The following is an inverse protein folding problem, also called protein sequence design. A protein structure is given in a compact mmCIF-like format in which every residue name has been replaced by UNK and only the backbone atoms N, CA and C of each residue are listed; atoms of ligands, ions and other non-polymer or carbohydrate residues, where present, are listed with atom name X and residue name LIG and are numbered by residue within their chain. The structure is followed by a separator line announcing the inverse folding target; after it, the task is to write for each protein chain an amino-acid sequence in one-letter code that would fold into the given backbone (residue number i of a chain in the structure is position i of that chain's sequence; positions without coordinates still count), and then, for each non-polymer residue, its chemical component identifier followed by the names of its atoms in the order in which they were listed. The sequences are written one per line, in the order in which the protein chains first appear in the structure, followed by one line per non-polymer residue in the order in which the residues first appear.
data_IF_960311546750
#
_entry.id   IF_960311546750
#
_cell.length_a   1.000
_cell.length_b   1.000
_cell.length_c   1.000
_cell.angle_alpha   90.00
_cell.angle_beta   90.00
_cell.angle_gamma   90.00
#
_symmetry.space_group_name_H-M   'P 1'
#
loop_
_entity.id
_entity.type
_entity.pdbx_description
1 polymer ?
#
# COMPACT_ATOMS: atom_id res chain seq x y z
N UNK A 1 -2.84 21.50 -62.72
CA UNK A 1 -3.05 20.27 -63.06
C UNK A 1 -2.20 19.05 -62.90
N UNK A 2 -1.20 18.14 -62.16
CA UNK A 2 -2.23 16.86 -62.10
C UNK A 2 -1.49 17.02 -60.23
N UNK A 3 -2.58 16.65 -59.23
CA UNK A 3 -2.42 16.18 -58.21
C UNK A 3 -1.50 14.91 -58.00
N UNK A 4 -0.61 14.48 -57.19
CA UNK A 4 -0.43 14.09 -55.52
C UNK A 4 -0.51 12.51 -55.66
N UNK A 5 0.25 12.04 -54.87
CA UNK A 5 0.43 10.93 -54.01
C UNK A 5 1.49 10.20 -54.37
N UNK A 6 2.30 9.53 -53.20
CA UNK A 6 1.89 9.27 -51.87
C UNK A 6 3.62 8.76 -51.01
N UNK A 7 3.93 9.81 -50.43
CA UNK A 7 5.07 9.16 -49.61
C UNK A 7 4.77 8.63 -48.40
N UNK A 8 4.28 7.36 -48.26
CA UNK A 8 4.09 6.61 -47.21
C UNK A 8 5.12 5.98 -46.64
N UNK A 9 5.49 7.60 -45.39
CA UNK A 9 6.08 7.08 -44.38
C UNK A 9 5.72 6.46 -43.52
N UNK A 10 6.77 4.99 -43.54
CA UNK A 10 6.09 3.78 -42.54
C UNK A 10 7.07 4.59 -41.60
N UNK A 11 6.40 5.63 -40.24
CA UNK A 11 6.88 5.74 -38.81
C UNK A 11 6.60 4.31 -38.22
N UNK A 12 7.24 3.46 -37.86
CA UNK A 12 6.98 2.48 -36.77
C UNK A 12 7.36 2.93 -35.89
N UNK A 13 6.12 3.14 -34.88
CA UNK A 13 5.93 3.39 -33.41
C UNK A 13 6.91 2.01 -33.08
N UNK A 14 8.03 1.96 -32.17
CA UNK A 14 9.05 1.59 -31.43
C UNK A 14 7.94 1.94 -29.64
N UNK A 15 6.26 1.48 -30.01
CA UNK A 15 6.13 2.02 -28.49
C UNK A 15 6.39 0.97 -28.02
N UNK A 16 8.01 1.71 -26.60
CA UNK A 16 8.37 0.94 -25.54
C UNK A 16 7.36 0.66 -24.42
N UNK A 17 6.58 -1.00 -24.62
CA UNK A 17 5.79 -1.13 -24.00
C UNK A 17 6.54 -1.46 -22.60
N UNK A 18 6.88 -0.80 -21.80
CA UNK A 18 7.55 -0.84 -20.50
C UNK A 18 6.48 -1.45 -19.59
N UNK A 19 6.36 -3.42 -19.38
CA UNK A 19 5.63 -3.72 -18.45
C UNK A 19 5.74 -2.62 -16.94
N UNK A 20 4.52 -2.20 -16.00
CA UNK A 20 4.79 -2.32 -14.38
C UNK A 20 5.03 -2.93 -13.92
N UNK A 21 6.18 -2.71 -12.98
CA UNK A 21 6.51 -3.81 -11.98
C UNK A 21 5.77 -4.37 -11.98
N UNK A 22 4.65 -3.90 -10.84
CA UNK A 22 3.46 -4.41 -10.21
C UNK A 22 2.13 -4.38 -10.87
N UNK A 23 1.43 -5.56 -10.92
CA UNK A 23 0.09 -5.67 -10.99
C UNK A 23 -0.74 -4.56 -10.48
N UNK A 24 -1.25 -3.51 -11.38
CA UNK A 24 -2.33 -2.69 -10.70
C UNK A 24 -3.32 -3.15 -10.05
N UNK A 25 -4.27 -3.86 -10.47
CA UNK A 25 -5.92 -4.30 -10.29
C UNK A 25 -5.34 -5.04 -8.49
N UNK A 26 -4.44 -6.15 -8.81
CA UNK A 26 -3.96 -6.72 -7.36
C UNK A 26 -3.37 -5.47 -6.49
N UNK A 27 -2.59 -4.54 -6.57
CA UNK A 27 -2.18 -3.45 -5.71
C UNK A 27 -3.16 -2.00 -5.41
N UNK A 28 -4.62 -2.29 -5.93
CA UNK A 28 -5.24 -1.25 -4.84
C UNK A 28 -6.30 -2.48 -4.75
N UNK A 29 -6.79 -3.73 -5.05
CA UNK A 29 -6.94 -4.60 -3.85
C UNK A 29 -6.29 -5.09 -2.45
N UNK A 30 -4.81 -4.52 -2.78
CA UNK A 30 -3.70 -5.05 -1.73
C UNK A 30 -4.26 -3.84 -0.95
N UNK A 31 -4.22 -2.39 -1.19
CA UNK A 31 -4.44 -0.94 -0.55
C UNK A 31 -5.86 -0.83 0.13
N UNK A 32 -6.92 -1.43 -0.33
CA UNK A 32 -7.89 -1.76 0.48
C UNK A 32 -8.17 -2.55 1.57
N UNK A 33 -7.35 -3.59 1.69
CA UNK A 33 -6.94 -4.12 2.81
C UNK A 33 -6.02 -3.91 3.72
N UNK A 34 -4.82 -2.87 3.27
CA UNK A 34 -4.07 -2.62 4.01
C UNK A 34 -4.88 -1.15 4.76
N UNK A 35 -5.79 -0.58 4.30
CA UNK A 35 -6.88 0.57 4.74
C UNK A 35 -7.49 -0.31 5.85
N UNK A 36 -8.08 -1.44 5.81
CA UNK A 36 -8.97 -2.09 6.59
C UNK A 36 -8.69 -2.21 7.72
N UNK A 37 -6.90 -2.97 7.78
CA UNK A 37 -5.83 -3.44 8.56
C UNK A 37 -5.46 -2.27 9.16
N UNK A 38 -5.02 -0.88 8.81
CA UNK A 38 -4.83 0.48 9.57
C UNK A 38 -5.89 0.78 10.14
N UNK A 39 -7.24 0.91 10.00
CA UNK A 39 -8.30 1.25 10.85
C UNK A 39 -8.26 0.20 11.86
N UNK A 40 -8.49 -0.59 11.70
CA UNK A 40 -8.67 -2.18 12.62
C UNK A 40 -7.52 -1.39 13.73
N UNK A 41 -6.49 -1.62 13.62
CA UNK A 41 -4.97 -1.25 14.74
C UNK A 41 -5.45 -0.55 15.21
N UNK A 42 -5.59 1.10 14.27
CA UNK A 42 -6.13 2.36 14.91
C UNK A 42 -6.87 2.49 15.97
N UNK A 43 -8.28 1.44 15.54
CA UNK A 43 -9.02 1.62 16.38
C UNK A 43 -8.85 0.77 17.34
N UNK A 44 -8.15 -0.63 17.39
CA UNK A 44 -7.67 -1.06 18.90
C UNK A 44 -7.15 0.12 19.63
N UNK A 45 -6.15 0.26 19.11
CA UNK A 45 -5.25 1.23 20.05
C UNK A 45 -5.99 2.47 20.46
N UNK A 46 -7.19 2.92 20.39
CA UNK A 46 -7.89 4.07 20.63
C UNK A 46 -8.97 3.92 21.33
N UNK A 47 -9.60 1.97 21.58
CA UNK A 47 -10.55 2.22 21.77
C UNK A 47 -10.68 0.58 22.65
N UNK A 48 -9.53 0.00 22.15
CA UNK A 48 -9.00 -1.58 23.00
C UNK A 48 -8.66 -1.21 23.98
N UNK A 49 -8.51 -2.48 24.93
CA UNK A 49 -7.59 -2.42 26.47
C UNK A 49 -6.26 -2.82 25.99
N UNK A 50 -5.72 -2.30 25.78
CA UNK A 50 -4.11 -2.10 25.39
C UNK A 50 -2.52 -1.62 26.25
N UNK A 51 -3.42 -1.56 27.49
CA UNK A 51 -2.59 -1.56 28.70
C UNK A 51 -1.57 -2.51 28.86
N UNK A 52 -0.10 -2.02 28.78
CA UNK A 52 0.43 -3.73 29.12
C UNK A 52 0.70 -4.59 28.30
N UNK A 53 -0.28 -4.21 26.56
CA UNK A 53 0.42 -5.17 25.68
C UNK A 53 1.19 -5.25 25.05
N UNK A 54 2.16 -5.77 24.24
CA UNK A 54 3.02 -5.22 23.18
C UNK A 54 2.68 -4.84 21.92
N UNK A 55 3.33 -4.07 21.09
CA UNK A 55 2.32 -3.57 19.60
C UNK A 55 2.27 -5.11 18.73
N UNK A 56 2.68 -6.14 18.77
CA UNK A 56 2.47 -7.46 18.18
C UNK A 56 0.97 -8.35 18.72
N UNK A 57 0.71 -7.99 19.75
CA UNK A 57 -0.44 -7.92 20.67
C UNK A 57 -1.82 -7.20 20.38
N UNK A 58 -1.21 -5.96 20.46
CA UNK A 58 -2.23 -4.93 20.05
C UNK A 58 -2.73 -5.22 18.47
N UNK A 59 -1.28 -5.32 17.40
CA UNK A 59 -2.01 -5.59 16.13
C UNK A 59 -2.74 -7.53 16.18
N UNK A 60 -2.80 -7.91 17.06
CA UNK A 60 -3.38 -9.68 16.61
C UNK A 60 -4.59 -9.18 17.64
N UNK A 61 -5.02 -8.59 18.53
CA UNK A 61 -6.41 -7.96 18.93
C UNK A 61 -6.92 -7.63 18.23
N UNK A 62 -6.47 -6.70 17.31
CA UNK A 62 -7.18 -5.54 16.10
C UNK A 62 -7.81 -6.83 15.19
N UNK A 63 -7.37 -7.69 14.96
CA UNK A 63 -7.34 -8.79 14.03
C UNK A 63 -7.87 -9.79 14.35
N UNK A 64 -8.37 -10.07 15.08
CA UNK A 64 -9.13 -11.18 15.66
C UNK A 64 -10.70 -11.04 14.77
N UNK A 65 -11.29 -9.79 14.55
CA UNK A 65 -12.75 -9.19 14.13
C UNK A 65 -12.13 -9.17 12.78
N UNK A 66 -10.87 -9.31 12.43
CA UNK A 66 -11.02 -9.03 10.88
C UNK A 66 -9.93 -10.52 10.57
N UNK A 67 -10.33 -11.77 10.91
CA UNK A 67 -9.36 -12.77 10.44
C UNK A 67 -9.59 -13.47 9.38
N UNK A 68 -8.54 -13.58 8.67
CA UNK A 68 -7.96 -13.42 6.81
C UNK A 68 -7.59 -12.09 6.12
N UNK A 69 -7.83 -11.34 6.82
CA UNK A 69 -7.16 -9.93 5.63
C UNK A 69 -5.53 -10.29 5.62
N UNK A 70 -4.90 -10.65 6.92
CA UNK A 70 -3.06 -11.16 6.44
C UNK A 70 -3.27 -12.22 5.98
N UNK A 71 -4.38 -13.05 5.51
CA UNK A 71 -4.31 -14.05 4.38
C UNK A 71 -4.24 -13.55 3.01
N UNK A 72 -5.38 -12.78 2.96
CA UNK A 72 -5.92 -12.18 1.98
C UNK A 72 -4.43 -11.77 1.01
N UNK A 73 -3.85 -10.67 2.16
CA UNK A 73 -2.64 -9.46 1.63
C UNK A 73 -1.97 -10.73 1.27
N UNK A 74 -1.41 -11.73 2.43
CA UNK A 74 -0.55 -12.19 1.23
C UNK A 74 -0.87 -13.05 -0.50
N UNK A 75 -2.36 -13.52 -0.46
CA UNK A 75 -2.26 -13.69 -1.03
C UNK A 75 -2.54 -12.75 -2.72
N UNK A 76 -3.03 -11.72 -2.37
CA UNK A 76 -2.97 -10.38 -3.26
C UNK A 76 -1.72 -10.06 -3.44
N UNK A 77 -0.56 -9.95 -2.15
CA UNK A 77 0.76 -9.89 -2.78
C UNK A 77 1.35 -10.97 -3.53
N UNK A 78 1.14 -11.71 -3.87
CA UNK A 78 1.81 -12.88 -4.71
C UNK A 78 0.96 -12.68 -5.88
N UNK A 79 -0.33 -12.14 -6.22
CA UNK A 79 -1.08 -11.58 -7.66
C UNK A 79 -0.16 -10.03 -8.24
N UNK A 80 0.11 -9.73 -7.18
CA UNK A 80 0.84 -8.24 -7.40
C UNK A 80 2.19 -8.28 -8.24
N UNK A 81 2.97 -9.23 -7.76
CA UNK A 81 4.15 -9.68 -8.19
C UNK A 81 5.10 -8.85 -6.80
N UNK A 82 4.74 -9.10 -5.88
CA UNK A 82 5.75 -8.56 -4.62
C UNK A 82 6.34 -10.01 -4.35
N UNK A 83 7.98 -9.90 -4.22
CA UNK A 83 8.65 -10.73 -3.82
C UNK A 83 8.82 -11.17 -2.50
N UNK A 84 9.28 -9.87 -2.03
CA UNK A 84 10.16 -9.78 -0.64
C UNK A 84 8.40 -8.94 0.20
N UNK A 85 7.61 -9.65 0.49
CA UNK A 85 6.47 -8.67 1.04
C UNK A 85 7.10 -8.81 2.76
N UNK A 86 6.25 -7.26 2.96
CA UNK A 86 6.67 -7.31 4.44
C UNK A 86 5.44 -5.56 4.63
N UNK A 87 5.06 -6.46 6.22
CA UNK A 87 4.02 -5.49 6.67
C UNK A 87 4.94 -4.87 8.06
N UNK A 88 4.67 -3.75 8.05
CA UNK A 88 5.00 -3.17 9.09
C UNK A 88 4.05 -1.99 9.79
N UNK A 89 4.47 -2.02 11.11
CA UNK A 89 3.68 -0.96 12.10
C UNK A 89 4.33 -0.04 13.23
N UNK A 90 3.85 0.98 12.73
CA UNK A 90 4.46 2.01 13.40
C UNK A 90 3.23 2.99 14.20
N UNK A 91 3.38 3.23 15.95
CA UNK A 91 2.74 3.34 16.60
C UNK A 91 2.76 4.99 17.12
N UNK A 92 2.82 5.95 16.49
CA UNK A 92 2.58 7.08 17.10
C UNK A 92 1.42 7.82 18.37
N UNK A 93 1.71 8.23 19.06
CA UNK A 93 1.06 7.78 20.41
C UNK A 93 -0.25 7.13 20.39
N UNK A 94 -1.43 7.20 20.43
CA UNK A 94 -2.91 6.56 19.88
C UNK A 94 -3.20 6.63 18.61
N UNK A 95 -2.16 6.72 17.62
CA UNK A 95 -2.42 6.45 16.18
C UNK A 95 -1.49 5.17 15.54
N UNK A 96 -1.83 4.74 14.73
CA UNK A 96 -1.17 3.56 14.19
C UNK A 96 -0.78 3.82 13.11
N UNK A 97 0.27 3.46 12.22
CA UNK A 97 0.50 3.69 11.03
C UNK A 97 1.20 2.57 10.27
N UNK A 98 0.54 1.94 8.91
CA UNK A 98 0.53 0.57 7.86
C UNK A 98 1.36 0.91 7.20
N UNK A 99 2.37 -0.12 6.99
CA UNK A 99 3.47 -0.07 5.60
C UNK A 99 3.88 -0.83 5.01
N UNK A 100 3.53 -1.07 3.99
CA UNK A 100 3.62 -2.25 2.76
C UNK A 100 4.72 -1.69 2.10
N UNK A 101 5.88 -3.26 2.01
CA UNK A 101 7.33 -3.25 1.27
C UNK A 101 7.42 -4.60 0.60
N UNK A 102 7.76 -4.67 -0.59
CA UNK A 102 9.01 -5.27 -1.47
C UNK A 102 10.30 -4.98 -1.14
N UNK A 103 10.81 -6.10 -0.20
CA UNK A 103 11.99 -5.90 0.40
C UNK A 103 12.21 -4.82 0.57
N UNK A 104 12.99 -3.21 0.38
CA UNK A 104 14.01 -2.23 0.60
C UNK A 104 13.26 -1.11 0.32
N UNK A 105 11.58 -1.56 -1.13
CA UNK A 105 11.34 -0.68 -1.51
C UNK A 105 9.53 -0.35 -0.54
N UNK A 106 9.46 0.67 -0.42
CA UNK A 106 7.82 0.87 0.03
C UNK A 106 6.63 0.83 -1.32
N UNK A 107 5.98 0.18 -0.83
CA UNK A 107 4.38 0.25 -1.48
C UNK A 107 3.53 0.67 -1.27
N UNK A 108 3.02 0.79 -0.37
CA UNK A 108 1.63 1.60 0.43
C UNK A 108 2.17 2.09 2.13
N UNK A 109 1.48 2.88 2.24
CA UNK A 109 1.54 3.56 3.98
C UNK A 109 0.00 4.08 3.85
N UNK A 110 -0.74 3.47 5.47
CA UNK A 110 -1.85 4.42 5.52
C UNK A 110 -2.22 4.62 6.94
N UNK A 111 -2.70 5.22 7.33
CA UNK A 111 -3.22 5.51 8.85
C UNK A 111 -4.51 5.17 9.22
N UNK A 112 -5.23 4.54 8.72
CA UNK A 112 -6.36 4.27 8.98
C UNK A 112 -7.78 5.42 9.83
N UNK A 113 -7.12 6.57 9.73
CA UNK A 113 -7.84 7.45 10.58
C UNK A 113 -8.97 8.52 9.32
N UNK A 114 -8.53 8.11 8.18
CA UNK A 114 -9.64 8.98 7.51
C UNK A 114 -10.20 8.22 6.09
N UNK A 115 -11.30 8.26 5.03
CA UNK A 115 -11.16 7.63 4.31
C UNK A 115 -10.65 7.67 3.40
N UNK A 116 -10.08 8.20 2.55
CA UNK A 116 -8.94 8.44 1.22
C UNK A 116 -7.72 6.96 1.83
N UNK A 117 -6.94 6.70 1.13
CA UNK A 117 -5.94 6.18 0.87
C UNK A 117 -4.91 7.30 0.91
N UNK A 118 -3.57 7.06 1.99
CA UNK A 118 -2.90 7.78 2.28
C UNK A 118 -1.55 8.15 1.34
N UNK A 119 -0.71 7.24 1.56
CA UNK A 119 0.35 7.19 0.55
C UNK A 119 0.61 5.74 -0.46
N UNK A 120 0.57 6.13 -1.99
CA UNK A 120 0.52 5.19 -3.31
C UNK A 120 2.21 5.30 -3.46
N UNK A 121 3.29 4.32 -3.22
CA UNK A 121 4.43 4.63 -3.73
C UNK A 121 4.79 3.75 -5.05
N UNK A 122 4.10 2.62 -5.22
CA UNK A 122 4.17 1.45 -6.30
C UNK A 122 3.80 1.62 -7.25
N UNK A 123 3.35 3.27 -8.02
CA UNK A 123 3.55 3.66 -9.40
C UNK A 123 4.99 4.20 -9.72
N UNK A 124 5.85 4.70 -8.80
CA UNK A 124 7.23 5.05 -8.77
C UNK A 124 8.00 4.56 -7.89
N UNK A 125 8.18 3.40 -7.95
CA UNK A 125 8.71 2.41 -6.64
C UNK A 125 10.37 2.95 -6.69
N UNK A 126 10.86 3.14 -5.35
CA UNK A 126 12.13 3.84 -4.88
C UNK A 126 12.85 2.82 -4.23
N UNK A 127 14.26 2.62 -4.59
CA UNK A 127 14.97 1.13 -3.28
C UNK A 127 15.02 2.16 -2.45
N UNK A 128 15.62 1.50 -1.37
CA UNK A 128 15.93 1.95 0.31
C UNK A 128 15.08 2.92 1.11
N UNK A 129 13.57 3.17 0.14
CA UNK A 129 12.35 3.78 0.45
C UNK A 129 11.59 2.86 1.64
N UNK A 130 11.68 1.42 1.93
CA UNK A 130 10.45 1.26 3.05
C UNK A 130 10.94 2.28 4.52
N UNK A 131 10.47 3.43 4.39
CA UNK A 131 10.42 3.72 5.88
C UNK A 131 9.04 4.23 5.94
N UNK A 132 9.00 4.95 7.60
CA UNK A 132 7.72 5.51 7.59
C UNK A 132 7.71 6.93 7.29
N UNK A 133 6.79 7.41 6.26
CA UNK A 133 6.52 8.95 5.88
C UNK A 133 5.37 9.58 6.72
N UNK A 134 4.45 9.14 6.82
CA UNK A 134 3.68 9.70 7.70
C UNK A 134 3.52 9.85 9.13
N UNK A 135 3.06 11.47 9.48
CA UNK A 135 2.95 11.69 11.14
C UNK A 135 1.26 11.63 10.98
N UNK A 136 0.86 10.15 11.81
CA UNK A 136 -0.55 10.06 11.98
C UNK A 136 -0.89 10.84 13.01
N UNK A 137 0.13 11.79 13.77
CA UNK A 137 -0.46 12.54 15.11
C UNK A 137 -1.02 13.92 14.59
N UNK A 138 -0.62 14.11 13.35
CA UNK A 138 -0.85 15.18 12.13
C UNK A 138 -1.66 14.92 11.77
N UNK A 139 -1.71 13.88 10.99
CA UNK A 139 -2.57 13.55 9.75
C UNK A 139 -4.03 13.22 10.58
N UNK A 140 -4.17 12.68 11.71
CA UNK A 140 -5.75 12.06 11.91
C UNK A 140 -6.05 12.94 13.16
N UNK A 141 -5.54 14.11 13.31
CA UNK A 141 -6.15 14.91 14.06
C UNK A 141 -7.80 15.76 14.07
N UNK A 142 -8.21 15.56 12.82
CA UNK A 142 -8.97 15.71 11.98
C UNK A 142 -10.85 15.30 13.27
#
# INVERSE_FOLDING_TARGET
MKRLMLLISCVALTACASSPQYQGEAMYDMASVVKDIAQSVDGELKFGDTQGLSQAQIVQNAMTDNGGKFSQLQQLAGKAKVEDYRILYDFQQNHAVVLVCDGDIALMEDAGCNASFDKVYWHQPQRNSCEFHLDATQLCAQ
#
